data_IF_680663327162
#
_entry.id   IF_680663327162
#
_cell.length_a   1.000
_cell.length_b   1.000
_cell.length_c   1.000
_cell.angle_alpha   90.00
_cell.angle_beta   90.00
_cell.angle_gamma   90.00
#
_symmetry.space_group_name_H-M   'P 1'
#
loop_
_entity.id
_entity.type
_entity.pdbx_description
1 polymer ?
#
# COMPACT_ATOMS: atom_id res chain seq x y z
N UNK A 1 -0.25 13.65 16.03
CA UNK A 1 0.42 13.57 14.90
C UNK A 1 1.22 14.02 14.43
N UNK A 2 2.48 13.05 13.74
CA UNK A 2 3.86 13.87 13.83
C UNK A 2 4.06 14.85 12.67
N UNK A 3 4.84 15.10 12.13
CA UNK A 3 5.59 16.01 11.07
C UNK A 3 6.68 16.43 10.17
N UNK A 4 7.00 15.97 9.51
CA UNK A 4 8.30 16.39 8.87
C UNK A 4 8.38 17.83 7.95
N UNK A 5 9.52 18.78 7.54
CA UNK A 5 9.18 19.98 6.99
C UNK A 5 10.12 20.16 5.78
N UNK A 6 9.08 19.96 4.94
CA UNK A 6 9.35 19.78 3.45
C UNK A 6 8.92 21.13 2.63
N UNK A 7 10.87 21.62 1.81
CA UNK A 7 10.08 23.03 1.61
C UNK A 7 9.70 23.91 2.60
N UNK A 8 8.56 24.52 2.65
CA UNK A 8 7.58 25.21 3.89
C UNK A 8 6.54 24.26 4.13
N UNK A 9 6.07 23.35 3.69
CA UNK A 9 4.71 22.63 3.78
C UNK A 9 5.11 21.23 5.15
N UNK A 10 4.46 21.31 6.11
CA UNK A 10 4.64 20.28 7.23
C UNK A 10 3.78 19.31 6.76
N UNK A 11 4.32 18.03 6.61
CA UNK A 11 3.57 16.66 5.67
C UNK A 11 3.57 16.32 6.90
N UNK A 12 1.96 15.49 7.33
CA UNK A 12 1.84 14.83 8.53
C UNK A 12 2.35 13.01 7.98
N UNK A 13 2.77 12.60 9.42
CA UNK A 13 3.51 11.19 9.03
C UNK A 13 3.04 10.72 10.78
N UNK A 14 3.55 9.43 10.48
CA UNK A 14 2.36 8.17 11.10
C UNK A 14 3.78 6.97 11.58
N UNK A 15 3.60 6.67 12.38
CA UNK A 15 4.22 5.05 12.43
C UNK A 15 3.24 4.21 12.70
N UNK A 16 3.21 3.46 11.78
CA UNK A 16 2.51 2.05 11.70
C UNK A 16 3.68 0.93 12.25
N UNK A 17 2.93 0.34 13.30
CA UNK A 17 3.71 -0.56 14.16
C UNK A 17 4.54 -1.75 13.46
N UNK A 18 5.71 -2.46 14.01
CA UNK A 18 5.99 -3.60 13.33
C UNK A 18 4.60 -4.88 14.06
N UNK A 19 4.90 -5.45 13.35
CA UNK A 19 3.78 -7.34 13.65
C UNK A 19 2.05 -6.60 13.34
N UNK A 20 1.52 -5.23 12.03
CA UNK A 20 0.89 -4.99 11.95
C UNK A 20 0.41 -5.99 10.20
N UNK A 21 -0.75 -6.48 10.51
CA UNK A 21 -0.84 -7.00 9.54
C UNK A 21 -1.23 -6.66 8.08
N UNK A 22 -0.77 -6.99 6.99
CA UNK A 22 -1.26 -6.31 5.52
C UNK A 22 -2.06 -7.63 4.81
N UNK A 23 -2.75 -7.14 4.20
CA UNK A 23 -3.22 -7.75 3.02
C UNK A 23 -3.33 -7.05 1.30
N UNK A 24 -2.92 -8.18 0.59
CA UNK A 24 -3.28 -7.70 -0.59
C UNK A 24 -3.63 -8.89 -1.57
N UNK A 25 -4.21 -8.62 -2.67
CA UNK A 25 -4.53 -9.31 -3.79
C UNK A 25 -4.25 -9.47 -4.83
N UNK A 26 -3.56 -10.31 -5.33
CA UNK A 26 -3.38 -10.84 -6.47
C UNK A 26 -1.47 -10.75 -5.74
N UNK A 27 -0.71 -11.12 -4.72
CA UNK A 27 -0.13 -11.72 -4.16
C UNK A 27 1.11 -12.17 -4.98
N UNK A 28 2.46 -10.88 -5.63
CA UNK A 28 3.71 -12.03 -6.14
C UNK A 28 4.43 -11.70 -5.65
N UNK A 29 5.79 -11.78 -6.76
CA UNK A 29 7.13 -12.38 -6.14
C UNK A 29 7.82 -10.39 -6.46
N UNK A 30 7.23 -10.00 -7.30
CA UNK A 30 7.66 -8.48 -7.88
C UNK A 30 7.32 -7.74 -6.75
N UNK A 31 5.98 -8.10 -5.49
CA UNK A 31 6.16 -7.34 -4.34
C UNK A 31 7.23 -7.00 -3.57
N UNK A 32 8.21 -7.73 -3.50
CA UNK A 32 9.43 -8.04 -2.92
C UNK A 32 10.38 -7.17 -3.49
N UNK A 33 10.46 -8.19 -4.76
CA UNK A 33 12.25 -8.16 -5.38
C UNK A 33 12.15 -7.06 -6.72
N UNK A 34 11.10 -6.65 -7.02
CA UNK A 34 10.86 -5.18 -8.00
C UNK A 34 10.34 -6.14 -9.40
N UNK A 35 10.72 -5.19 -10.63
CA UNK A 35 10.01 -5.95 -12.08
C UNK A 35 11.01 -6.28 -12.01
N UNK A 36 10.62 -7.54 -13.22
CA UNK A 36 11.52 -8.52 -13.53
C UNK A 36 11.95 -7.81 -15.01
N UNK A 37 13.62 -8.04 -15.57
CA UNK A 37 13.85 -7.60 -16.14
C UNK A 37 14.54 -9.31 -17.64
N UNK A 38 14.56 -9.29 -18.26
CA UNK A 38 14.88 -9.82 -19.57
C UNK A 38 16.16 -10.99 -19.20
N UNK A 39 16.79 -10.34 -18.25
CA UNK A 39 18.39 -10.37 -18.27
C UNK A 39 18.15 -11.71 -16.84
N UNK A 40 17.48 -12.18 -16.43
CA UNK A 40 16.97 -12.37 -14.84
C UNK A 40 17.66 -11.78 -13.41
N UNK A 41 17.48 -10.46 -13.62
CA UNK A 41 17.62 -9.49 -12.56
C UNK A 41 16.45 -8.90 -12.77
N UNK A 42 16.17 -8.13 -11.57
CA UNK A 42 14.80 -7.52 -11.62
C UNK A 42 15.36 -6.30 -10.61
N UNK A 43 14.59 -5.43 -11.37
CA UNK A 43 14.39 -3.38 -10.48
C UNK A 43 13.70 -3.01 -9.47
N UNK A 44 14.40 -2.70 -8.73
CA UNK A 44 13.51 -1.60 -7.75
C UNK A 44 13.77 -0.21 -7.66
N UNK A 45 12.57 0.05 -8.49
CA UNK A 45 12.86 2.02 -8.36
C UNK A 45 12.55 2.35 -6.81
N UNK A 46 13.19 3.94 -6.24
CA UNK A 46 13.12 4.70 -5.36
C UNK A 46 11.51 4.61 -5.27
N UNK A 47 10.55 4.94 -6.06
CA UNK A 47 9.23 5.17 -6.16
C UNK A 47 8.23 3.72 -6.79
N UNK A 48 8.98 2.43 -6.36
CA UNK A 48 8.53 1.50 -6.32
C UNK A 48 7.55 1.46 -5.36
N UNK A 49 6.02 0.83 -5.53
CA UNK A 49 4.92 1.21 -4.49
C UNK A 49 3.93 -0.26 -4.85
N UNK A 50 4.13 -0.88 -3.79
CA UNK A 50 3.33 -1.88 -3.41
C UNK A 50 2.12 -1.80 -2.59
N UNK A 51 0.76 -2.03 -2.90
CA UNK A 51 -0.41 -1.72 -2.35
C UNK A 51 -1.04 -2.35 -1.73
N UNK A 52 -1.26 -2.34 -0.37
CA UNK A 52 -1.94 -3.22 0.86
C UNK A 52 -3.19 -2.58 1.59
N UNK A 53 -4.38 -3.41 1.94
CA UNK A 53 -5.02 -3.53 2.83
C UNK A 53 -4.83 -3.40 3.80
N UNK A 54 -5.29 -2.84 5.02
CA UNK A 54 -5.51 -3.31 6.60
C UNK A 54 -6.50 -4.41 7.05
N UNK A 55 -7.38 -4.28 5.90
CA UNK A 55 -8.51 -5.70 5.68
C UNK A 55 -8.17 -6.92 4.88
N UNK A 56 -8.55 -7.90 5.28
CA UNK A 56 -8.56 -8.66 4.34
C UNK A 56 -9.36 -8.77 2.86
N UNK A 57 -10.63 -8.25 3.27
CA UNK A 57 -11.43 -8.38 2.47
C UNK A 57 -11.91 -7.31 1.47
N UNK A 58 -11.32 -6.38 1.86
CA UNK A 58 -11.69 -5.04 1.58
C UNK A 58 -10.62 -5.02 -0.36
N UNK A 59 -9.56 -5.45 -0.55
CA UNK A 59 -9.28 -5.65 -1.64
C UNK A 59 -10.20 -6.38 -2.57
N UNK A 60 -10.82 -7.64 -2.26
CA UNK A 60 -11.72 -8.06 -2.93
C UNK A 60 -13.39 -6.96 -3.38
N UNK A 61 -13.72 -6.31 -2.28
CA UNK A 61 -14.78 -5.29 -2.49
C UNK A 61 -14.52 -4.41 -3.02
N UNK A 62 -13.31 -3.77 -3.21
CA UNK A 62 -12.57 -2.84 -3.86
C UNK A 62 -12.98 -2.89 -5.52
N UNK A 63 -12.17 -4.42 -5.63
CA UNK A 63 -11.44 -4.21 -7.03
C UNK A 63 -12.17 -6.18 -7.59
N UNK A 64 -13.39 -6.50 -6.52
CA UNK A 64 -14.37 -7.30 -7.19
C UNK A 64 -14.27 -7.37 -9.28
N UNK A 65 -14.86 -6.10 -10.07
CA UNK A 65 -15.05 -6.23 -11.56
C UNK A 65 -14.00 -6.14 -12.09
N UNK A 66 -12.53 -6.29 -12.14
CA UNK A 66 -11.32 -5.76 -12.73
C UNK A 66 -11.23 -7.10 -13.20
N UNK A 67 -11.95 -7.43 -14.47
CA UNK A 67 -11.56 -8.57 -15.42
C UNK A 67 -10.76 -9.22 -15.79
N UNK A 68 -9.39 -8.59 -15.82
CA UNK A 68 -7.70 -8.50 -16.68
C UNK A 68 -7.01 -9.12 -15.56
N UNK A 69 -7.37 -9.68 -14.03
CA UNK A 69 -6.14 -9.10 -13.16
C UNK A 69 -5.87 -10.65 -12.18
N UNK A 70 -5.02 -11.51 -12.02
CA UNK A 70 -5.39 -12.83 -11.07
C UNK A 70 -5.80 -12.34 -9.72
N UNK A 71 -6.81 -12.19 -9.31
CA UNK A 71 -7.35 -11.32 -8.23
C UNK A 71 -7.54 -13.16 -7.28
N UNK A 72 -7.10 -14.48 -7.77
CA UNK A 72 -7.70 -15.85 -7.40
C UNK A 72 -7.25 -15.99 -5.49
N UNK A 73 -5.72 -14.94 -4.92
CA UNK A 73 -5.47 -15.21 -3.77
C UNK A 73 -4.93 -14.04 -3.26
N UNK A 74 -5.57 -14.03 -1.94
CA UNK A 74 -4.80 -12.79 -1.37
C UNK A 74 -3.55 -13.69 -0.42
N UNK A 75 -2.59 -12.65 -0.49
CA UNK A 75 -1.36 -12.55 0.52
C UNK A 75 -1.53 -11.96 1.58
N UNK A 76 -1.01 -12.37 2.78
CA UNK A 76 -1.12 -12.14 3.91
C UNK A 76 0.79 -12.16 4.68
N UNK A 77 0.61 -10.79 5.06
CA UNK A 77 1.98 -10.29 5.52
C UNK A 77 2.24 -9.72 6.66
N UNK A 78 2.90 -9.65 7.35
CA UNK A 78 3.68 -8.89 8.65
C UNK A 78 4.30 -7.92 9.02
N UNK A 79 4.40 -6.64 9.39
CA UNK A 79 5.44 -5.95 9.09
C UNK A 79 6.12 -6.19 10.17
N UNK A 80 7.69 -5.73 9.75
CA UNK A 80 8.88 -6.82 10.41
C UNK A 80 9.39 -6.10 11.18
N UNK A 81 8.91 -4.48 11.13
CA UNK A 81 9.45 -3.25 11.85
C UNK A 81 8.25 -2.20 11.99
N UNK A 82 8.57 -1.19 12.54
CA UNK A 82 8.17 -0.01 12.57
C UNK A 82 8.50 0.68 11.01
N UNK A 83 7.34 1.48 10.41
CA UNK A 83 7.48 2.17 9.04
C UNK A 83 6.77 3.50 9.17
N UNK A 84 7.83 4.55 9.12
CA UNK A 84 7.21 5.68 8.74
C UNK A 84 6.21 5.87 7.67
N UNK A 85 5.16 6.59 7.64
CA UNK A 85 4.16 6.82 6.72
C UNK A 85 3.55 7.89 6.48
N UNK A 86 3.50 8.73 4.87
CA UNK A 86 2.83 10.32 5.07
C UNK A 86 1.66 9.45 5.29
N UNK A 87 0.77 10.32 6.29
CA UNK A 87 -0.73 9.97 6.68
C UNK A 87 -1.56 11.50 6.36
N UNK A 88 -2.53 10.44 4.66
CA UNK A 88 -3.29 11.25 4.00
C UNK A 88 -4.86 11.03 4.29
N UNK A 89 -5.10 10.64 5.77
CA UNK A 89 -6.17 10.59 6.00
C UNK A 89 -6.28 11.43 7.27
N UNK A 90 -7.62 12.08 7.67
CA UNK A 90 -7.72 13.12 8.82
C UNK A 90 -7.05 12.87 9.76
N UNK A 91 -6.85 13.86 10.56
CA UNK A 91 -6.92 15.19 10.47
C UNK A 91 -5.76 15.69 9.44
N UNK A 92 -5.13 14.94 8.00
CA UNK A 92 -4.29 15.80 7.41
C UNK A 92 -5.11 16.68 6.77
N UNK A 93 -4.47 17.46 6.22
CA UNK A 93 -4.94 18.45 4.90
C UNK A 93 -4.97 17.40 3.70
N UNK A 94 -4.27 16.64 3.37
CA UNK A 94 -3.73 16.29 2.29
C UNK A 94 -4.46 15.07 1.49
N UNK A 95 -4.92 14.82 0.51
CA UNK A 95 -5.23 13.21 0.46
C UNK A 95 -4.30 12.74 -0.64
N UNK A 96 -4.80 11.42 -1.36
CA UNK A 96 -4.30 10.80 -2.47
C UNK A 96 -4.41 11.78 -3.88
N UNK A 97 -5.29 12.94 -3.64
CA UNK A 97 -5.60 13.79 -4.91
C UNK A 97 -4.16 15.05 -5.07
N UNK A 98 -3.82 15.17 -3.56
CA UNK A 98 -2.85 16.23 -3.85
C UNK A 98 -1.71 16.12 -4.38
N UNK A 99 -1.66 15.02 -5.73
CA UNK A 99 -0.55 14.61 -6.07
C UNK A 99 -0.79 15.39 -7.34
N UNK A 100 -2.27 15.57 -7.78
CA UNK A 100 -2.61 16.86 -8.84
C UNK A 100 -2.45 18.08 -8.41
N UNK A 101 -2.09 18.84 -7.21
CA UNK A 101 -2.10 19.74 -6.97
C UNK A 101 -0.62 20.73 -6.68
N UNK A 102 0.27 19.92 -7.32
CA UNK A 102 1.59 20.36 -7.11
C UNK A 102 1.92 20.47 -5.50
N UNK A 103 2.02 19.73 -5.23
CA UNK A 103 2.24 19.54 -3.64
C UNK A 103 3.72 20.13 -3.28
N UNK A 104 4.12 19.88 -4.18
CA UNK A 104 6.16 19.38 -4.16
C UNK A 104 6.52 18.10 -3.74
N UNK A 105 5.88 17.32 -2.53
CA UNK A 105 6.29 15.88 -1.86
C UNK A 105 5.38 14.57 -2.58
N UNK A 106 4.34 14.93 -3.11
CA UNK A 106 3.42 13.84 -4.07
C UNK A 106 3.13 14.56 -5.25
N UNK A 107 3.37 13.36 -6.18
CA UNK A 107 3.72 13.38 -8.03
C UNK A 107 2.54 12.31 -8.25
N UNK A 108 2.43 12.57 -9.54
CA UNK A 108 1.89 11.24 -10.34
C UNK A 108 2.72 10.55 -10.46
N UNK A 109 2.77 8.78 -10.73
CA UNK A 109 3.78 7.96 -10.58
C UNK A 109 4.36 8.19 -12.13
N UNK A 110 3.39 8.46 -13.10
CA UNK A 110 3.84 8.82 -14.57
C UNK A 110 4.72 9.89 -14.67
N UNK A 111 4.59 11.10 -14.06
CA UNK A 111 5.45 12.01 -14.05
C UNK A 111 6.79 11.87 -13.52
N UNK A 112 7.20 10.52 -13.05
CA UNK A 112 8.41 10.36 -11.90
C UNK A 112 9.57 9.85 -12.85
N UNK A 113 10.77 9.55 -12.33
CA UNK A 113 11.36 8.90 -13.27
C UNK A 113 11.30 7.70 -13.57
N UNK A 114 11.32 6.69 -14.81
CA UNK A 114 11.23 5.17 -14.93
C UNK A 114 12.08 4.59 -14.66
N UNK A 115 13.57 5.07 -14.48
CA UNK A 115 14.60 4.36 -13.80
C UNK A 115 14.98 2.93 -14.85
N UNK A 116 14.78 1.79 -13.75
CA UNK A 116 16.08 1.07 -14.79
C UNK A 116 14.12 -0.27 -14.83
N UNK A 117 13.03 0.33 -15.50
CA UNK A 117 12.41 -0.62 -16.07
C UNK A 117 11.71 -0.15 -17.21
N UNK A 118 11.52 -1.16 -18.15
CA UNK A 118 11.18 -0.68 -19.85
C UNK A 118 9.62 -0.90 -19.57
N UNK A 119 9.30 0.32 -18.81
CA UNK A 119 7.58 0.38 -18.56
C UNK A 119 7.23 1.41 -19.85
N UNK A 120 6.45 0.78 -21.07
CA UNK A 120 5.27 2.07 -21.95
C UNK A 120 4.96 3.06 -20.96
N UNK A 121 4.62 3.99 -20.82
CA UNK A 121 3.80 5.10 -19.74
C UNK A 121 2.51 4.79 -19.90
N UNK A 122 1.71 5.18 -18.23
CA UNK A 122 0.69 4.84 -17.98
C UNK A 122 0.32 3.86 -17.30
N UNK A 123 0.61 2.83 -17.17
CA UNK A 123 0.37 1.35 -16.81
C UNK A 123 1.10 0.84 -15.49
N UNK A 124 0.67 0.19 -14.76
CA UNK A 124 1.24 -0.78 -13.30
C UNK A 124 1.91 0.49 -12.20
N UNK A 125 3.16 0.24 -12.16
CA UNK A 125 4.02 1.32 -10.84
C UNK A 125 3.23 2.91 -11.56
N UNK A 126 3.73 2.52 -12.84
CA UNK A 126 3.58 4.42 -13.41
C UNK A 126 1.67 4.64 -13.90
N UNK A 127 1.15 3.87 -13.29
CA UNK A 127 -0.08 4.53 -14.06
C UNK A 127 -0.35 5.53 -13.38
N UNK A 128 -1.67 6.29 -14.38
CA UNK A 128 -1.90 7.72 -14.21
C UNK A 128 -2.48 8.27 -13.05
N UNK A 129 -3.23 7.28 -12.02
CA UNK A 129 -3.48 7.80 -10.87
C UNK A 129 -2.68 7.38 -9.48
N UNK A 130 -2.25 6.81 -9.60
CA UNK A 130 -1.13 6.34 -8.46
C UNK A 130 0.14 7.56 -8.05
N UNK A 131 -0.12 7.47 -6.90
CA UNK A 131 0.77 8.53 -6.34
C UNK A 131 2.49 8.26 -5.36
N UNK A 132 3.03 9.04 -6.06
CA UNK A 132 4.52 8.52 -5.94
C UNK A 132 5.13 9.74 -4.78
N UNK A 133 5.91 9.38 -4.32
CA UNK A 133 7.05 10.49 -3.94
C UNK A 133 7.69 11.45 -4.78
N UNK A 134 8.19 12.66 -4.40
CA UNK A 134 9.19 13.44 -5.10
C UNK A 134 10.62 12.96 -5.00
N UNK A 135 11.26 13.23 -5.77
CA UNK A 135 12.30 12.55 -5.82
C UNK A 135 13.60 13.04 -4.77
N UNK A 136 13.26 14.42 -4.71
CA UNK A 136 13.76 15.12 -3.73
C UNK A 136 13.69 15.16 -2.01
N UNK A 137 12.06 14.70 -2.25
CA UNK A 137 11.07 14.19 -0.85
C UNK A 137 12.05 12.66 -0.14
N UNK A 138 12.27 12.06 -1.25
CA UNK A 138 12.58 10.89 -0.92
C UNK A 138 14.15 10.80 -0.94
N UNK A 139 15.10 11.46 -1.03
CA UNK A 139 16.13 11.69 -0.70
C UNK A 139 16.61 12.31 0.35
N UNK A 140 15.97 13.15 0.98
CA UNK A 140 15.51 13.97 2.12
C UNK A 140 14.81 12.73 3.36
N UNK A 141 13.95 12.52 2.87
CA UNK A 141 13.61 11.26 4.59
C UNK A 141 13.26 9.79 3.36
N UNK A 142 14.38 9.19 3.66
CA UNK A 142 14.38 8.00 3.18
C UNK A 142 13.42 6.86 4.08
N UNK A 143 13.60 6.97 4.89
CA UNK A 143 12.90 6.51 6.59
C UNK A 143 11.61 6.17 5.78
N UNK A 144 10.66 7.45 5.61
CA UNK A 144 9.56 7.59 5.00
C UNK A 144 9.00 6.71 3.61
N UNK A 145 8.88 5.93 3.99
CA UNK A 145 8.93 4.21 3.18
C UNK A 145 7.19 3.66 2.61
N UNK A 146 6.37 4.96 2.83
CA UNK A 146 5.00 4.61 2.25
C UNK A 146 3.76 5.91 2.81
N UNK A 147 2.80 5.99 2.56
CA UNK A 147 2.05 6.70 2.48
C UNK A 147 0.59 5.60 2.61
N UNK A 148 -0.39 6.40 3.72
CA UNK A 148 -1.74 5.49 3.74
C UNK A 148 -2.84 6.79 3.50
N UNK A 149 -3.67 6.00 2.34
CA UNK A 149 -4.54 7.12 1.89
C UNK A 149 -5.76 6.41 1.17
N UNK A 150 -6.60 6.92 1.17
CA UNK A 150 -8.34 6.91 0.61
C UNK A 150 -8.16 7.02 -0.82
N UNK A 151 -8.80 5.81 -1.57
CA UNK A 151 -8.57 5.81 -2.84
C UNK A 151 -9.99 6.52 -3.45
N UNK A 152 -10.38 7.01 -4.29
CA UNK A 152 -12.03 7.82 -4.56
C UNK A 152 -12.76 6.29 -5.54
N UNK A 153 -11.61 5.85 -6.51
CA UNK A 153 -12.52 4.88 -7.40
C UNK A 153 -13.04 3.55 -6.54
N UNK A 154 -12.23 3.13 -5.43
CA UNK A 154 -12.29 2.13 -4.65
C UNK A 154 -13.66 2.32 -3.48
N UNK A 155 -12.98 3.70 -3.16
CA UNK A 155 -14.22 3.98 -2.43
C UNK A 155 -16.15 4.03 -2.92
N UNK A 156 -16.11 4.48 -3.61
CA UNK A 156 -17.18 4.06 -4.60
C UNK A 156 -17.61 2.86 -4.75
N UNK A 157 -17.16 1.80 -5.42
CA UNK A 157 -17.23 0.30 -5.55
C UNK A 157 -17.46 -0.07 -4.28
N UNK A 158 -16.61 -0.16 -3.12
CA UNK A 158 -16.68 -0.89 -1.53
C UNK A 158 -18.08 0.04 -1.20
N UNK A 159 -18.60 1.37 -1.57
CA UNK A 159 -19.77 2.07 -1.15
C UNK A 159 -21.25 0.89 -1.61
N UNK A 160 -20.85 0.67 -2.65
CA UNK A 160 -21.71 -0.42 -3.42
C UNK A 160 -21.54 -2.09 -2.80
N UNK A 161 -20.53 -2.38 -2.45
CA UNK A 161 -20.03 -3.73 -2.19
C UNK A 161 -20.35 -4.01 -0.59
N UNK A 162 -20.31 -3.08 0.17
CA UNK A 162 -20.20 -3.18 1.59
C UNK A 162 -21.58 -3.74 2.44
N UNK A 163 -22.74 -2.68 1.85
CA UNK A 163 -23.85 -3.43 2.40
C UNK A 163 -24.66 -4.78 1.91
N UNK A 164 -23.63 -5.66 1.10
CA UNK A 164 -24.27 -6.83 0.57
C UNK A 164 -23.21 -7.75 1.42
N UNK A 165 -22.30 -7.27 2.06
CA UNK A 165 -21.30 -8.22 2.88
C UNK A 165 -22.17 -8.60 4.02
N UNK A 166 -21.53 -10.14 4.22
CA UNK A 166 -22.12 -10.95 5.18
C UNK A 166 -21.99 -10.18 6.53
N UNK A 167 -22.53 -10.52 7.78
CA UNK A 167 -22.50 -9.63 9.19
C UNK A 167 -20.71 -10.09 9.25
N UNK A 168 -20.52 -11.59 9.63
CA UNK A 168 -18.90 -12.40 9.87
C UNK A 168 -17.87 -11.59 8.71
N UNK A 169 -17.93 -10.87 7.67
CA UNK A 169 -17.17 -9.91 7.10
C UNK A 169 -17.18 -8.51 8.04
N UNK A 170 -18.19 -7.97 7.65
CA UNK A 170 -18.67 -6.56 7.95
C UNK A 170 -17.41 -6.05 9.79
N UNK A 171 -17.72 -6.96 10.34
CA UNK A 171 -17.31 -6.75 11.67
C UNK A 171 -15.95 -6.09 11.03
N UNK A 172 -14.83 -6.93 10.45
CA UNK A 172 -13.39 -6.28 10.35
C UNK A 172 -13.39 -4.73 9.58
N UNK A 173 -14.39 -4.47 8.92
CA UNK A 173 -14.65 -2.88 8.12
C UNK A 173 -14.34 -1.71 8.66
N UNK A 174 -13.46 -1.10 9.23
CA UNK A 174 -12.89 -0.01 9.64
C UNK A 174 -12.55 1.33 9.00
N UNK A 175 -13.63 2.18 8.64
CA UNK A 175 -13.35 3.09 7.43
C UNK A 175 -13.00 4.02 8.13
N UNK A 176 -12.12 4.75 7.13
CA UNK A 176 -11.40 5.94 7.26
C UNK A 176 -11.76 7.21 6.28
N UNK A 177 -11.54 8.56 7.06
CA UNK A 177 -12.09 9.63 6.17
C UNK A 177 -11.02 10.14 5.83
N UNK A 178 -10.90 11.10 4.76
CA UNK A 178 -9.51 12.22 4.23
C UNK A 178 -10.31 13.46 4.27
N UNK A 179 -9.54 15.04 4.01
CA UNK A 179 -9.94 16.07 3.71
C UNK A 179 -11.00 15.81 2.95
N UNK A 180 -11.36 15.31 1.93
CA UNK A 180 -12.06 15.34 1.03
C UNK A 180 -13.54 14.91 1.35
N UNK A 181 -13.47 14.33 2.59
CA UNK A 181 -14.80 13.42 2.76
C UNK A 181 -14.80 11.96 2.20
N UNK A 182 -13.92 11.73 1.63
CA UNK A 182 -14.05 9.75 0.70
C UNK A 182 -13.61 9.31 1.95
N UNK A 183 -14.46 8.58 2.00
CA UNK A 183 -14.71 7.48 2.99
C UNK A 183 -14.39 6.03 2.22
N UNK A 184 -13.10 4.99 3.08
CA UNK A 184 -13.68 3.86 2.89
C UNK A 184 -12.58 3.36 4.02
N UNK A 185 -12.11 1.72 3.47
CA UNK A 185 -10.93 1.18 4.23
C UNK A 185 -9.35 1.70 3.60
N UNK A 186 -8.58 2.45 4.20
CA UNK A 186 -7.44 3.32 3.43
C UNK A 186 -6.66 1.85 2.74
N UNK A 187 -6.08 2.43 2.18
CA UNK A 187 -4.86 1.49 1.53
C UNK A 187 -3.73 2.07 1.83
N UNK A 188 -2.35 1.11 1.84
CA UNK A 188 -1.54 1.27 2.77
C UNK A 188 -0.47 1.45 0.96
N UNK A 189 0.42 2.38 0.55
CA UNK A 189 1.23 2.39 -0.28
C UNK A 189 2.93 2.09 -0.42
N UNK A 190 3.36 0.98 -0.26
CA UNK A 190 4.77 0.64 0.83
C UNK A 190 5.58 0.60 -0.18
N UNK A 191 6.60 1.06 -0.09
CA UNK A 191 7.85 0.62 -0.71
C UNK A 191 8.58 -0.92 -0.04
N UNK A 192 9.00 -1.87 -0.69
CA UNK A 192 9.41 -3.49 -0.65
C UNK A 192 10.13 -3.04 0.39
N UNK A 193 11.46 -2.01 0.53
CA UNK A 193 12.34 -2.05 1.25
C UNK A 193 12.28 -1.20 2.49
N UNK A 194 12.95 -1.82 3.55
CA UNK A 194 13.12 -0.63 5.02
C UNK A 194 13.31 0.60 4.77
N UNK A 195 14.21 1.33 3.68
CA UNK A 195 14.72 2.64 3.43
C UNK A 195 14.47 2.45 1.53
N UNK A 196 13.77 3.86 1.42
CA UNK A 196 14.05 4.28 0.19
C UNK A 196 15.01 4.55 -0.70
N UNK A 197 15.07 3.44 -1.71
CA UNK A 197 16.90 3.95 -2.11
C UNK A 197 16.93 5.24 -2.82
N UNK A 198 17.91 6.23 -2.99
CA UNK A 198 18.15 7.05 -3.65
C UNK A 198 18.29 7.09 -5.50
N UNK A 199 18.33 5.71 -5.53
CA UNK A 199 18.81 5.37 -7.22
C UNK A 199 17.83 4.25 -7.12
N UNK A 200 17.58 3.42 -8.25
CA UNK A 200 17.18 2.38 -8.36
C UNK A 200 17.99 1.46 -7.61
N UNK A 201 17.78 -0.01 -7.30
CA UNK A 201 18.35 -0.88 -7.52
C UNK A 201 17.91 -2.42 -8.27
N UNK A 202 19.48 -2.74 -8.82
CA UNK A 202 19.22 -3.91 -9.68
C UNK A 202 19.62 -4.97 -8.57
N UNK A 203 18.66 -6.18 -8.45
CA UNK A 203 18.65 -6.92 -7.64
C UNK A 203 18.86 -8.27 -8.24
N UNK A 204 19.85 -9.15 -8.08
CA UNK A 204 20.08 -10.27 -8.34
C UNK A 204 19.28 -11.95 -7.93
N UNK A 205 19.15 -13.21 -8.58
CA UNK A 205 18.50 -13.89 -8.14
C UNK A 205 18.84 -14.41 -6.57
N UNK A 206 19.91 -14.13 -6.16
CA UNK A 206 20.29 -14.84 -4.44
C UNK A 206 20.36 -13.28 -3.75
N UNK A 207 20.02 -12.27 -4.38
CA UNK A 207 20.41 -10.78 -3.30
C UNK A 207 18.94 -10.81 -2.27
N UNK A 208 19.79 -10.85 -1.23
CA UNK A 208 18.93 -10.53 0.42
C UNK A 208 18.62 -9.19 0.40
N UNK A 209 17.61 -9.14 0.51
CA UNK A 209 17.04 -7.89 0.44
C UNK A 209 16.10 -7.52 2.11
N UNK A 210 16.36 -6.24 2.41
CA UNK A 210 16.12 -5.82 4.01
C UNK A 210 14.39 -5.44 3.76
N UNK A 211 13.35 -6.12 3.64
CA UNK A 211 12.01 -5.74 3.39
C UNK A 211 11.09 -5.07 4.65
N UNK A 212 10.41 -4.52 4.48
CA UNK A 212 9.10 -4.47 5.00
C UNK A 212 8.23 -4.80 5.90
N UNK A 213 8.34 -5.97 4.97
CA UNK A 213 7.08 -7.05 5.74
C UNK A 213 7.85 -8.37 5.05
N UNK A 214 6.88 -9.37 5.62
CA UNK A 214 7.26 -10.59 5.33
C UNK A 214 5.80 -11.69 5.08
N UNK A 215 5.70 -12.45 3.94
CA UNK A 215 4.81 -13.55 3.74
C UNK A 215 4.26 -14.20 5.04
N UNK A 216 3.16 -14.35 5.65
CA UNK A 216 3.05 -15.35 6.37
C UNK A 216 1.79 -16.35 6.00
N UNK A 217 1.46 -15.87 4.66
CA UNK A 217 -0.30 -16.84 4.37
C UNK A 217 -0.17 -16.46 2.88
N UNK A 218 -0.86 -17.77 2.17
CA UNK A 218 -1.21 -17.20 0.36
C UNK A 218 -2.40 -18.22 0.83
N UNK A 219 -3.57 -17.37 0.96
CA UNK A 219 -5.04 -17.91 0.50
C UNK A 219 -5.44 -17.77 -0.43
N UNK A 220 -6.44 -18.91 -1.22
CA UNK A 220 -7.51 -18.53 -2.23
C UNK A 220 -8.83 -17.41 -1.61
N UNK A 221 -8.66 -16.99 -2.67
CA UNK A 221 -9.94 -15.89 -2.54
C UNK A 221 -11.33 -16.34 -2.28
N UNK A 222 -11.43 -17.37 -3.24
CA UNK A 222 -13.22 -18.13 -3.05
C UNK A 222 -12.73 -19.27 -1.88
N UNK A 223 -11.89 -19.95 -2.01
CA UNK A 223 -11.57 -21.36 -1.21
C UNK A 223 -11.52 -21.44 0.11
N UNK A 224 -10.27 -20.20 0.65
CA UNK A 224 -10.14 -20.48 2.00
C UNK A 224 -10.76 -19.21 3.02
N UNK A 225 -12.26 -18.83 2.73
CA UNK A 225 -12.70 -17.71 3.07
C UNK A 225 -13.10 -17.84 4.84
N UNK A 226 -13.32 -19.14 4.84
CA UNK A 226 -13.15 -19.41 6.54
C UNK A 226 -12.69 -19.69 7.08
N UNK A 227 -11.20 -20.17 6.40
CA UNK A 227 -9.75 -20.77 7.35
C UNK A 227 -9.09 -18.96 7.68
N UNK A 228 -9.44 -17.28 6.26
CA UNK A 228 -8.90 -16.52 6.52
C UNK A 228 -9.97 -15.94 7.82
N UNK A 229 -10.99 -15.80 7.72
CA UNK A 229 -12.26 -15.63 9.05
C UNK A 229 -11.66 -16.20 10.50
N UNK A 230 -11.40 -17.20 10.23
CA UNK A 230 -10.99 -17.82 11.82
C UNK A 230 -9.16 -17.52 11.98
N UNK A 231 -8.39 -17.17 11.30
CA UNK A 231 -7.05 -16.76 11.03
C UNK A 231 -7.37 -14.80 12.14
N UNK A 232 -7.99 -14.45 11.17
CA UNK A 232 -8.66 -13.05 12.18
C UNK A 232 -8.86 -12.92 13.34
N UNK A 233 -10.21 -14.09 13.61
CA UNK A 233 -10.95 -14.19 14.84
C UNK A 233 -9.85 -14.29 15.82
N UNK A 234 -8.69 -15.66 15.62
CA UNK A 234 -7.60 -15.83 16.49
C UNK A 234 -6.22 -15.44 16.31
N UNK A 235 -5.75 -14.69 15.79
CA UNK A 235 -4.67 -13.85 15.48
C UNK A 235 -4.44 -12.37 15.53
N UNK A 236 -5.61 -12.10 15.41
CA UNK A 236 -5.85 -10.22 14.60
C UNK A 236 -6.27 -9.71 15.59
N UNK A 237 -5.54 -8.40 16.06
CA UNK A 237 -6.25 -7.27 17.18
C UNK A 237 -6.29 -6.03 16.30
N UNK A 238 -7.46 -5.25 16.30
CA UNK A 238 -7.69 -4.00 15.65
C UNK A 238 -6.79 -3.11 16.30
N UNK A 239 -6.17 -2.03 15.64
CA UNK A 239 -5.32 -0.92 16.36
C UNK A 239 -6.36 0.33 15.82
N UNK A 240 -7.00 1.28 16.12
CA UNK A 240 -7.84 2.16 15.85
C UNK A 240 -6.77 3.35 15.58
N UNK A 241 -5.62 3.38 16.14
CA UNK A 241 -4.89 4.59 15.84
C UNK A 241 -4.53 4.46 14.35
N UNK A 242 -4.01 3.56 14.00
CA UNK A 242 -3.64 3.34 12.93
C UNK A 242 -4.40 2.71 11.96
N UNK A 243 -5.63 1.95 11.79
CA UNK A 243 -6.36 1.33 10.91
C UNK A 243 -5.86 -0.18 10.74
N UNK A 244 -5.19 -0.64 11.68
CA UNK A 244 -3.94 -1.89 11.46
C UNK A 244 -4.74 -3.03 12.51
N UNK A 245 -5.07 -4.52 11.82
CA UNK A 245 -4.96 -5.36 12.46
C UNK A 245 -3.45 -5.74 12.97
N UNK A 246 -3.00 -5.70 14.35
CA UNK A 246 -1.86 -6.23 14.75
C UNK A 246 -1.91 -7.67 15.40
N UNK A 247 -0.74 -8.65 14.67
CA UNK A 247 -0.68 -10.33 15.26
C UNK A 247 -0.61 -10.51 16.91
N UNK A 248 -1.81 -11.37 17.49
CA UNK A 248 -1.34 -11.13 19.00
C UNK A 248 -0.48 -11.65 19.25
#
# INVERSE_FOLDING_TARGET
>A
MEYVTYKNIKVPIKTIPKGSLLFRLGANENDFRGVPKKNGTRCILSNHNVFFYPNPFAGKAALYDFKDSDFSRIGIYVLTHDIQVVWLLNPSPFTRRSKNAGTGFLKRCYTVRKGCVDIKSGKGLHARYNPCFDEEFIAKYPNIVGMIANAFGDSEKMSRTFPHLPPYKKKFFHFAEDAEGVRMIPELILHPLKRRPRKDIIVYPNDILENNYEPIANLSVEKDQTKLVTFMNRHAKYNPETFFYQIK
#
